data_IF_354036725496
#
_entry.id   IF_354036725496
#
_cell.length_a   1.000
_cell.length_b   1.000
_cell.length_c   1.000
_cell.angle_alpha   90.00
_cell.angle_beta   90.00
_cell.angle_gamma   90.00
#
_symmetry.space_group_name_H-M   'P 1'
#
loop_
_entity.id
_entity.type
_entity.pdbx_description
1 polymer ?
#
# COMPACT_ATOMS: atom_id res chain seq x y z
N UNK A 1 1.83 31.04 44.98
CA UNK A 1 3.06 31.31 43.93
C UNK A 1 3.24 31.62 42.98
N UNK A 2 4.41 32.65 42.43
CA UNK A 2 4.96 33.86 41.29
C UNK A 2 5.11 33.61 40.52
N UNK A 3 3.97 33.85 39.46
CA UNK A 3 3.93 33.49 37.96
C UNK A 3 5.10 33.87 37.39
N UNK A 4 6.24 33.35 36.40
CA UNK A 4 7.34 33.50 36.06
C UNK A 4 6.69 34.52 34.69
N UNK A 5 8.07 35.65 34.80
CA UNK A 5 7.86 36.66 33.76
C UNK A 5 8.03 36.14 32.85
N UNK A 6 7.14 36.78 31.32
CA UNK A 6 7.49 35.53 29.85
C UNK A 6 9.04 36.54 29.85
N UNK A 7 9.49 35.51 28.93
CA UNK A 7 10.82 35.71 28.31
C UNK A 7 10.65 36.56 26.94
N UNK A 8 11.67 38.18 27.57
CA UNK A 8 11.37 38.63 26.04
C UNK A 8 12.18 38.19 25.19
N UNK A 9 11.78 38.16 23.45
CA UNK A 9 12.26 38.28 22.91
C UNK A 9 13.72 38.39 22.71
N UNK A 10 13.73 39.88 22.91
CA UNK A 10 14.93 40.30 22.73
C UNK A 10 16.12 39.77 23.79
N UNK A 11 15.88 39.46 24.86
CA UNK A 11 16.29 38.74 25.93
C UNK A 11 16.98 37.31 25.23
N UNK A 12 15.97 36.69 24.11
CA UNK A 12 16.57 35.51 23.94
C UNK A 12 17.52 35.41 22.76
N UNK A 13 17.28 36.24 22.01
CA UNK A 13 18.54 36.67 20.62
C UNK A 13 19.59 37.49 21.23
N UNK A 14 20.05 37.89 22.46
CA UNK A 14 21.09 38.07 23.02
C UNK A 14 21.61 36.93 23.68
N UNK A 15 20.97 36.00 24.12
CA UNK A 15 21.36 34.55 24.70
C UNK A 15 21.87 34.14 23.72
N UNK A 16 21.33 34.26 22.27
CA UNK A 16 21.65 32.88 21.10
C UNK A 16 23.02 33.90 20.52
N UNK A 17 23.05 34.94 20.60
CA UNK A 17 24.22 35.67 20.44
C UNK A 17 25.44 35.63 21.27
N UNK A 18 25.16 35.79 22.82
CA UNK A 18 26.04 35.49 23.35
C UNK A 18 26.82 34.03 23.57
N UNK A 19 25.53 32.99 22.64
CA UNK A 19 26.32 31.45 22.72
C UNK A 19 26.72 31.10 21.80
N UNK A 20 26.73 32.16 20.41
CA UNK A 20 27.05 31.81 18.99
C UNK A 20 28.81 32.94 19.22
N UNK A 21 29.23 33.73 20.65
CA UNK A 21 30.05 34.15 20.37
C UNK A 21 31.27 33.60 21.32
N UNK A 22 30.56 32.37 22.51
CA UNK A 22 30.99 31.83 23.27
C UNK A 22 32.09 30.95 21.81
N UNK A 23 31.50 30.36 20.97
CA UNK A 23 31.53 29.32 19.71
C UNK A 23 32.63 29.94 19.20
N UNK A 24 32.80 31.35 19.50
CA UNK A 24 33.91 31.72 18.30
C UNK A 24 35.05 32.25 19.34
N UNK A 25 35.16 32.40 20.34
CA UNK A 25 35.94 32.75 21.33
C UNK A 25 36.71 31.01 21.65
N UNK A 26 36.81 29.94 21.02
CA UNK A 26 37.46 28.65 21.81
C UNK A 26 38.15 28.43 20.80
N UNK A 27 39.44 29.09 20.78
CA UNK A 27 40.49 28.77 20.08
C UNK A 27 41.70 27.68 20.67
N UNK A 28 41.53 26.39 20.53
CA UNK A 28 42.32 25.55 21.07
C UNK A 28 42.07 24.55 20.71
N UNK A 29 42.39 23.91 19.22
CA UNK A 29 43.23 22.57 18.55
C UNK A 29 42.18 21.44 18.31
N UNK A 30 41.53 21.70 17.08
CA UNK A 30 40.94 19.82 16.87
C UNK A 30 40.89 20.33 15.42
N UNK A 31 40.79 19.56 14.21
CA UNK A 31 40.95 19.78 13.10
C UNK A 31 39.92 19.78 12.01
N UNK A 32 39.92 20.93 11.12
CA UNK A 32 39.61 21.79 10.17
C UNK A 32 38.16 20.62 10.06
N UNK A 33 37.00 20.99 10.38
CA UNK A 33 36.01 20.89 9.54
C UNK A 33 35.38 22.17 8.34
N UNK A 34 36.10 22.59 7.59
CA UNK A 34 35.96 23.26 6.61
C UNK A 34 36.50 22.22 5.19
N UNK A 35 35.48 21.21 5.50
CA UNK A 35 35.75 20.16 3.78
C UNK A 35 34.66 19.11 4.71
N UNK A 36 33.32 18.69 4.17
CA UNK A 36 32.26 18.07 4.77
C UNK A 36 31.28 17.98 3.67
N UNK A 37 31.82 17.84 2.61
CA UNK A 37 30.68 17.67 1.24
C UNK A 37 31.31 16.67 0.44
N UNK A 38 32.44 16.23 0.62
CA UNK A 38 33.00 14.95 0.17
C UNK A 38 33.26 14.37 1.05
N UNK A 39 33.63 12.73 0.38
CA UNK A 39 33.48 11.56 1.44
C UNK A 39 32.85 11.39 2.62
N UNK A 40 32.20 10.75 2.43
CA UNK A 40 31.42 9.84 3.44
C UNK A 40 31.41 8.65 2.72
N UNK A 41 32.68 8.05 3.14
CA UNK A 41 32.66 6.53 2.31
C UNK A 41 31.35 5.53 2.55
N UNK A 42 30.88 5.20 1.62
CA UNK A 42 30.20 3.71 1.57
C UNK A 42 31.19 2.91 2.73
N UNK A 43 30.47 2.59 4.12
CA UNK A 43 30.65 1.49 4.42
C UNK A 43 29.48 0.86 3.81
N UNK A 44 29.76 -0.13 2.98
CA UNK A 44 29.19 -1.68 2.70
C UNK A 44 29.25 -2.58 3.65
N UNK A 45 27.67 -2.69 4.06
CA UNK A 45 26.88 -3.66 5.01
C UNK A 45 26.51 -4.63 3.60
N UNK A 46 27.98 -5.47 3.44
CA UNK A 46 28.09 -6.55 2.75
C UNK A 46 26.65 -7.75 2.88
N UNK A 47 25.69 -7.48 1.63
CA UNK A 47 24.71 -8.21 1.40
C UNK A 47 24.45 -8.29 -0.19
N UNK A 48 25.17 -8.45 -0.82
CA UNK A 48 24.99 -9.25 -1.90
C UNK A 48 25.16 -8.36 -3.15
N UNK A 49 25.38 -6.98 -3.43
CA UNK A 49 24.95 -6.42 -4.84
C UNK A 49 25.37 -6.91 -5.98
N UNK A 50 24.95 -7.89 -6.63
CA UNK A 50 24.66 -8.31 -7.98
C UNK A 50 24.45 -6.74 -8.77
N UNK A 51 25.76 -6.25 -9.37
CA UNK A 51 25.99 -5.66 -10.53
C UNK A 51 24.79 -5.18 -11.56
N UNK A 52 23.81 -4.39 -10.92
CA UNK A 52 23.09 -4.24 -12.36
C UNK A 52 21.77 -3.03 -11.89
N UNK A 53 21.84 -2.08 -12.30
CA UNK A 53 20.87 -0.33 -12.03
C UNK A 53 21.40 0.60 -11.33
N UNK A 54 20.81 1.63 -11.33
CA UNK A 54 21.31 2.53 -10.30
C UNK A 54 19.79 2.67 -9.50
N UNK A 55 19.83 2.11 -8.46
CA UNK A 55 18.60 1.98 -7.57
C UNK A 55 17.84 3.03 -6.52
N UNK A 56 16.96 3.82 -7.12
CA UNK A 56 17.01 5.18 -5.64
C UNK A 56 16.27 4.43 -4.81
N UNK A 57 16.48 4.59 -3.56
CA UNK A 57 15.78 3.91 -1.84
C UNK A 57 14.97 5.33 -1.29
N UNK A 58 14.05 5.21 -1.40
CA UNK A 58 13.03 6.21 -0.52
C UNK A 58 12.36 5.77 0.84
N UNK A 59 12.19 6.70 1.47
CA UNK A 59 11.79 6.11 2.99
C UNK A 59 12.69 5.86 3.93
N UNK A 60 13.66 6.17 3.83
CA UNK A 60 14.64 5.22 4.61
C UNK A 60 14.70 6.36 6.20
N UNK A 61 14.46 5.25 7.15
CA UNK A 61 14.35 5.77 8.61
C UNK A 61 15.50 5.68 9.39
N UNK A 62 15.75 6.67 10.23
CA UNK A 62 17.30 6.56 11.08
C UNK A 62 17.76 5.46 11.75
N UNK A 63 18.82 4.87 11.61
CA UNK A 63 18.84 3.70 12.83
C UNK A 63 18.68 4.00 13.80
N UNK A 64 17.67 2.94 14.48
CA UNK A 64 17.54 3.06 15.86
C UNK A 64 18.37 1.83 16.49
N UNK A 65 19.80 2.40 17.35
CA UNK A 65 21.04 0.96 17.99
C UNK A 65 19.69 0.31 18.71
N UNK A 66 18.53 0.12 19.14
CA UNK A 66 18.04 -1.00 19.90
C UNK A 66 16.78 -1.37 18.94
N UNK A 67 16.77 -2.54 18.42
CA UNK A 67 15.54 -3.24 17.99
C UNK A 67 15.87 -4.54 16.86
N UNK A 68 15.52 -5.33 17.42
CA UNK A 68 15.23 -6.65 17.09
C UNK A 68 14.87 -6.52 15.29
N UNK A 69 14.12 -5.51 14.68
CA UNK A 69 13.70 -5.58 13.30
C UNK A 69 14.42 -4.48 12.55
N UNK A 70 14.74 -4.83 11.42
CA UNK A 70 14.85 -3.60 10.64
C UNK A 70 14.24 -2.86 10.13
N UNK A 71 13.94 -1.67 10.51
CA UNK A 71 12.78 -0.34 9.93
C UNK A 71 13.06 -0.19 8.58
N UNK A 72 14.29 -0.91 7.79
CA UNK A 72 14.17 -0.40 6.51
C UNK A 72 14.35 -1.55 5.60
N UNK A 73 13.38 -2.50 6.08
CA UNK A 73 13.37 -4.02 5.63
C UNK A 73 12.56 -3.70 3.95
N UNK A 74 11.04 -2.95 3.85
CA UNK A 74 10.31 -2.49 3.42
C UNK A 74 10.55 -0.87 2.52
N UNK A 75 11.50 -0.26 2.90
CA UNK A 75 11.69 0.81 1.94
C UNK A 75 11.98 0.82 0.75
N UNK A 76 11.62 1.40 0.02
CA UNK A 76 11.06 1.22 -1.47
C UNK A 76 12.07 1.62 -2.52
N UNK A 77 12.18 0.74 -3.70
CA UNK A 77 13.82 0.62 -4.76
C UNK A 77 12.78 0.90 -5.96
N UNK A 78 12.90 2.08 -6.18
CA UNK A 78 12.49 2.59 -7.98
C UNK A 78 13.95 2.50 -8.81
N UNK A 79 13.39 2.42 -9.71
CA UNK A 79 15.04 2.68 -10.70
C UNK A 79 14.93 4.19 -10.85
N UNK A 80 16.17 4.75 -10.83
CA UNK A 80 16.58 5.99 -10.60
C UNK A 80 16.77 6.46 -12.39
N UNK A 81 16.19 7.24 -12.30
CA UNK A 81 15.73 7.90 -13.97
C UNK A 81 17.42 9.30 -14.04
N UNK A 82 17.80 9.11 -15.14
CA UNK A 82 18.71 10.40 -14.88
C UNK A 82 17.96 11.75 -14.74
N UNK A 83 18.95 12.39 -14.18
CA UNK A 83 18.19 14.11 -13.92
C UNK A 83 18.01 15.09 -14.78
N UNK A 84 18.37 14.56 -16.00
CA UNK A 84 18.24 15.73 -17.48
C UNK A 84 17.08 15.25 -18.01
N UNK A 85 17.12 13.62 -18.00
CA UNK A 85 15.26 13.86 -18.44
C UNK A 85 14.25 14.01 -17.30
N UNK A 86 14.31 13.81 -16.09
CA UNK A 86 14.03 14.82 -15.17
C UNK A 86 13.30 16.04 -15.34
N UNK A 87 15.12 16.63 -15.75
CA UNK A 87 14.55 18.73 -15.81
C UNK A 87 13.89 18.53 -16.70
N UNK A 88 13.90 17.64 -17.97
CA UNK A 88 13.42 17.80 -19.74
C UNK A 88 11.20 17.58 -18.87
N UNK A 89 11.49 16.63 -18.81
CA UNK A 89 9.77 16.10 -18.29
C UNK A 89 9.58 17.39 -17.38
N UNK A 90 10.04 17.67 -16.41
CA UNK A 90 9.57 19.12 -15.78
C UNK A 90 9.27 20.50 -16.27
N UNK A 91 10.23 20.56 -17.41
CA UNK A 91 10.65 21.75 -18.08
C UNK A 91 9.15 21.47 -19.05
N UNK A 92 8.62 20.61 -19.98
CA UNK A 92 8.09 20.14 -20.90
C UNK A 92 6.11 20.27 -19.75
N UNK A 93 6.46 20.05 -18.64
CA UNK A 93 4.91 19.90 -18.36
C UNK A 93 4.86 21.01 -17.16
N UNK A 94 5.75 22.47 -17.50
CA UNK A 94 6.05 23.94 -17.17
C UNK A 94 4.90 24.34 -17.97
N UNK A 95 5.83 24.11 -19.26
CA UNK A 95 5.32 24.76 -20.93
C UNK A 95 4.73 24.21 -21.79
N UNK A 96 4.01 23.20 -21.26
CA UNK A 96 2.78 22.69 -22.18
C UNK A 96 1.28 23.31 -21.21
N UNK A 97 0.88 23.85 -22.11
CA UNK A 97 -1.01 24.39 -21.85
C UNK A 97 -1.96 23.10 -21.86
N UNK A 98 -2.38 22.76 -20.68
CA UNK A 98 -3.29 21.60 -20.44
C UNK A 98 -4.89 22.14 -21.09
N UNK A 99 -5.08 21.27 -22.49
CA UNK A 99 -6.41 21.55 -23.11
C UNK A 99 -6.96 20.47 -22.89
N UNK A 100 -8.49 20.65 -22.92
CA UNK A 100 -9.41 19.90 -22.76
C UNK A 100 -9.11 19.10 -24.02
N UNK A 101 -9.08 17.57 -23.87
CA UNK A 101 -9.39 16.56 -24.62
C UNK A 101 -10.51 16.32 -25.03
N UNK A 102 -11.10 15.52 -26.07
CA UNK A 102 -12.52 14.88 -26.34
C UNK A 102 -12.89 14.08 -25.43
N UNK A 103 -14.48 13.60 -25.11
CA UNK A 103 -14.51 12.68 -24.70
C UNK A 103 -14.02 10.86 -24.73
N UNK A 104 -13.71 11.25 -26.21
CA UNK A 104 -13.55 9.89 -26.89
C UNK A 104 -11.76 9.61 -26.49
N UNK A 105 -10.98 10.77 -26.01
CA UNK A 105 -9.16 10.78 -26.15
C UNK A 105 -9.36 10.04 -24.33
N UNK A 106 -10.35 10.38 -23.75
CA UNK A 106 -10.27 10.16 -21.96
C UNK A 106 -10.77 8.84 -21.99
N UNK A 107 -11.30 7.79 -22.95
CA UNK A 107 -11.50 6.29 -22.50
C UNK A 107 -10.24 5.96 -22.32
N UNK A 108 -10.33 4.85 -21.42
CA UNK A 108 -8.91 4.15 -21.63
C UNK A 108 -8.68 2.98 -21.60
N UNK A 109 -8.75 1.87 -22.89
CA UNK A 109 -8.93 0.55 -22.50
C UNK A 109 -7.27 0.06 -21.95
N UNK A 110 -7.96 -1.65 -20.99
CA UNK A 110 -7.49 -2.23 -20.28
C UNK A 110 -5.91 -2.27 -21.16
N UNK A 111 -5.88 -2.89 -22.73
CA UNK A 111 -4.71 -3.08 -23.43
C UNK A 111 -3.60 -1.98 -24.04
N UNK A 112 -4.22 -0.76 -23.44
CA UNK A 112 -3.71 0.39 -23.94
C UNK A 112 -2.79 -0.07 -22.41
N UNK A 113 -2.89 0.02 -21.03
CA UNK A 113 -2.50 0.19 -20.12
C UNK A 113 -1.30 -1.35 -19.93
N UNK A 114 -1.67 -2.43 -20.48
CA UNK A 114 -1.27 -3.33 -20.33
C UNK A 114 -1.07 -4.00 -21.44
N UNK A 115 -0.33 -3.95 -22.66
CA UNK A 115 -0.58 -4.60 -23.72
C UNK A 115 0.35 -5.95 -23.82
N UNK A 116 -0.35 -7.28 -23.97
CA UNK A 116 0.10 -8.59 -24.02
C UNK A 116 1.41 -8.72 -24.02
N UNK A 117 1.66 -7.81 -25.95
CA UNK A 117 3.51 -7.96 -26.35
C UNK A 117 4.40 -7.69 -25.13
N UNK A 118 3.80 -6.89 -24.33
CA UNK A 118 4.55 -6.29 -23.56
C UNK A 118 5.50 -7.36 -22.05
N UNK A 119 4.70 -8.44 -21.93
CA UNK A 119 4.92 -9.12 -21.10
C UNK A 119 4.88 -8.31 -19.96
N UNK A 120 3.90 -7.31 -19.35
CA UNK A 120 3.93 -6.35 -18.02
C UNK A 120 3.03 -7.56 -16.83
N UNK A 121 3.82 -8.88 -16.53
CA UNK A 121 3.35 -9.55 -15.68
C UNK A 121 4.20 -8.97 -13.97
N UNK A 122 4.06 -10.07 -13.35
CA UNK A 122 4.68 -9.94 -12.10
C UNK A 122 5.62 -11.05 -11.38
N UNK A 123 6.60 -11.14 -10.90
CA UNK A 123 7.28 -12.62 -10.59
C UNK A 123 6.33 -12.82 -9.67
N UNK A 124 6.43 -14.43 -10.35
CA UNK A 124 5.36 -15.50 -9.47
C UNK A 124 6.69 -16.37 -8.43
N UNK A 125 6.30 -16.86 -7.49
CA UNK A 125 6.80 -17.54 -6.40
C UNK A 125 7.22 -18.95 -6.82
N UNK A 126 8.62 -19.12 -6.74
CA UNK A 126 8.71 -20.62 -7.26
C UNK A 126 8.43 -21.37 -6.35
N UNK A 127 8.21 -23.07 -7.00
CA UNK A 127 7.77 -23.54 -6.23
C UNK A 127 8.48 -24.29 -4.58
N UNK A 128 8.05 -24.77 -3.52
CA UNK A 128 8.86 -24.66 -2.38
C UNK A 128 8.04 -25.94 -1.52
N UNK A 129 9.24 -26.27 -1.18
CA UNK A 129 8.78 -27.64 0.25
C UNK A 129 8.81 -27.23 1.50
N UNK A 130 8.57 -27.99 2.37
CA UNK A 130 8.61 -28.00 3.82
C UNK A 130 10.06 -28.41 4.08
N UNK A 131 10.67 -29.56 3.30
CA UNK A 131 11.75 -29.96 3.58
C UNK A 131 12.97 -29.13 3.11
N UNK A 132 12.89 -27.71 2.60
CA UNK A 132 13.80 -26.84 2.00
C UNK A 132 14.51 -26.07 3.07
N UNK A 133 15.82 -26.04 2.83
CA UNK A 133 16.04 -25.02 3.93
C UNK A 133 15.71 -23.74 3.57
N UNK A 134 15.68 -22.68 4.70
CA UNK A 134 15.42 -21.28 4.45
C UNK A 134 16.13 -20.81 3.66
N UNK A 135 17.41 -20.79 3.77
CA UNK A 135 18.51 -20.04 2.76
C UNK A 135 18.53 -20.84 1.08
N UNK A 136 18.34 -21.99 1.12
CA UNK A 136 17.69 -22.51 -0.21
C UNK A 136 16.80 -21.71 -0.59
N UNK A 137 15.92 -21.76 -0.38
CA UNK A 137 14.64 -20.90 -0.91
C UNK A 137 14.65 -19.31 -1.09
N UNK A 138 15.28 -18.85 -0.09
CA UNK A 138 15.72 -17.58 -0.19
C UNK A 138 17.01 -16.82 -1.51
N UNK A 139 17.40 -18.31 -1.27
CA UNK A 139 18.31 -18.19 -3.08
C UNK A 139 17.32 -18.40 -4.28
N UNK A 140 16.39 -19.17 -4.24
CA UNK A 140 15.60 -19.66 -5.47
C UNK A 140 14.70 -18.66 -5.67
N UNK A 141 14.20 -17.85 -4.73
CA UNK A 141 13.67 -16.55 -4.63
C UNK A 141 14.00 -15.54 -5.55
N UNK A 142 15.36 -15.35 -5.21
CA UNK A 142 16.22 -14.31 -5.68
C UNK A 142 16.63 -14.63 -6.88
N UNK A 143 16.87 -16.07 -7.24
CA UNK A 143 17.31 -16.26 -8.61
C UNK A 143 15.75 -16.20 -9.38
N UNK A 144 14.71 -16.46 -9.12
CA UNK A 144 13.51 -16.49 -10.01
C UNK A 144 13.22 -14.95 -10.28
N UNK A 145 13.43 -14.16 -9.15
CA UNK A 145 13.05 -12.66 -9.15
C UNK A 145 14.00 -12.09 -10.37
N UNK A 146 15.30 -12.19 -10.49
CA UNK A 146 16.48 -12.14 -11.17
C UNK A 146 15.94 -12.32 -12.52
N UNK A 147 15.55 -13.65 -13.07
CA UNK A 147 15.80 -14.01 -14.13
C UNK A 147 14.37 -13.46 -14.99
N UNK A 148 13.22 -13.20 -14.22
CA UNK A 148 11.90 -12.07 -14.29
C UNK A 148 12.55 -10.69 -14.97
N UNK A 149 13.54 -10.49 -13.56
CA UNK A 149 14.17 -8.68 -14.29
C UNK A 149 14.87 -9.03 -15.77
N UNK A 150 15.64 -9.64 -15.64
CA UNK A 150 16.36 -10.08 -17.32
C UNK A 150 15.16 -10.12 -18.42
N UNK A 151 14.00 -10.94 -18.15
CA UNK A 151 13.12 -11.14 -19.28
C UNK A 151 12.34 -9.73 -19.25
N UNK A 152 11.94 -9.19 -18.49
CA UNK A 152 10.89 -7.97 -18.37
C UNK A 152 12.06 -6.72 -19.23
N UNK A 153 13.08 -6.73 -19.16
CA UNK A 153 14.12 -5.84 -19.43
C UNK A 153 14.30 -6.45 -21.06
N UNK A 154 14.88 -7.01 -21.14
CA UNK A 154 14.81 -8.00 -22.78
C UNK A 154 13.80 -7.23 -23.54
N UNK A 155 12.24 -7.48 -22.92
CA UNK A 155 11.30 -7.32 -23.66
C UNK A 155 10.80 -5.88 -23.77
N UNK A 156 11.37 -4.77 -22.77
CA UNK A 156 10.73 -3.36 -22.97
C UNK A 156 12.70 -2.71 -22.75
N UNK A 157 12.82 -1.77 -23.45
CA UNK A 157 13.95 -0.85 -23.41
C UNK A 157 13.69 0.45 -22.32
N UNK A 158 15.15 0.12 -21.97
CA UNK A 158 14.98 1.33 -21.04
C UNK A 158 13.81 2.68 -21.05
N UNK A 159 13.33 3.09 -19.75
CA UNK A 159 12.65 3.95 -19.64
C UNK A 159 10.96 3.88 -20.27
N UNK A 160 11.02 2.96 -20.87
CA UNK A 160 9.42 2.53 -21.49
C UNK A 160 8.43 2.22 -20.18
N UNK A 161 8.92 1.46 -19.20
CA UNK A 161 8.10 1.04 -18.09
C UNK A 161 7.96 2.27 -17.52
N UNK A 162 6.75 1.55 -16.82
CA UNK A 162 6.34 2.71 -15.64
C UNK A 162 7.19 2.56 -14.61
N UNK A 163 6.86 2.88 -13.31
CA UNK A 163 7.85 2.88 -12.08
C UNK A 163 7.36 1.63 -11.51
N UNK A 164 8.23 0.46 -10.79
CA UNK A 164 7.57 -0.72 -10.34
C UNK A 164 8.74 -0.92 -8.99
N UNK A 165 8.24 -1.69 -8.27
CA UNK A 165 8.96 -1.97 -7.29
C UNK A 165 10.29 -2.59 -7.24
N UNK A 166 11.43 -2.36 -6.91
CA UNK A 166 12.99 -3.32 -7.11
C UNK A 166 12.99 -4.32 -5.83
N UNK A 167 12.11 -3.92 -4.97
CA UNK A 167 12.49 -4.49 -3.53
C UNK A 167 11.78 -6.03 -3.71
N UNK A 168 12.70 -7.16 -3.32
CA UNK A 168 12.10 -8.56 -3.46
C UNK A 168 11.41 -8.48 -2.05
N UNK A 169 12.07 -7.72 -1.09
CA UNK A 169 11.42 -8.10 0.47
C UNK A 169 9.56 -7.21 0.16
N UNK A 170 9.45 -6.66 -0.46
CA UNK A 170 8.17 -6.39 -0.99
C UNK A 170 6.96 -7.29 -1.71
N UNK A 171 7.59 -7.80 -2.72
CA UNK A 171 6.95 -9.13 -3.28
C UNK A 171 6.99 -10.51 -2.95
N UNK A 172 8.00 -10.77 -1.61
CA UNK A 172 7.85 -11.73 -0.84
C UNK A 172 6.70 -11.69 -0.17
N UNK A 173 6.02 -10.21 0.29
CA UNK A 173 4.98 -9.66 1.04
C UNK A 173 3.91 -10.40 0.12
N UNK A 174 4.06 -9.50 -1.36
CA UNK A 174 2.71 -10.17 -1.99
C UNK A 174 2.81 -11.96 -2.04
N UNK A 175 3.67 -12.96 -2.64
CA UNK A 175 3.27 -14.06 -2.04
C UNK A 175 3.60 -14.26 -0.92
N UNK A 176 3.66 -14.09 0.19
CA UNK A 176 2.92 -14.52 1.47
C UNK A 176 1.51 -14.19 1.97
N UNK A 177 0.71 -13.27 0.91
CA UNK A 177 -0.52 -12.37 1.17
C UNK A 177 -1.18 -13.81 0.20
N UNK A 178 -0.68 -13.90 -0.95
CA UNK A 178 -1.03 -14.75 -1.61
C UNK A 178 -1.88 -16.21 -1.65
N UNK A 179 -0.50 -16.68 -0.49
CA UNK A 179 -0.44 -17.78 -0.17
C UNK A 179 -1.60 -18.38 1.09
N UNK A 180 -1.63 -17.43 2.20
CA UNK A 180 -1.90 -16.89 3.46
C UNK A 180 -3.60 -16.93 3.31
N UNK A 181 -3.76 -16.87 2.41
CA UNK A 181 -5.61 -15.59 2.45
C UNK A 181 -6.38 -16.69 1.16
N UNK A 182 -7.66 -16.75 1.83
CA UNK A 182 -8.80 -17.45 1.30
C UNK A 182 -9.05 -17.24 0.15
N UNK A 183 -9.56 -15.47 1.00
CA UNK A 183 -9.84 -14.35 -0.52
C UNK A 183 -9.24 -13.33 -0.74
N UNK A 184 -8.77 -12.67 -1.67
CA UNK A 184 -8.44 -11.83 -2.21
C UNK A 184 -8.86 -10.48 -2.59
N UNK A 185 -9.07 -9.46 -1.81
CA UNK A 185 -9.28 -8.03 -1.88
C UNK A 185 -8.55 -7.14 -2.72
N UNK A 186 -8.51 -6.66 -4.21
CA UNK A 186 -7.97 -5.92 -4.72
C UNK A 186 -8.54 -4.42 -5.01
N UNK A 187 -7.96 -3.60 -4.02
CA UNK A 187 -8.27 -2.48 -3.74
C UNK A 187 -7.92 -1.35 -4.81
N UNK A 188 -8.50 -0.79 -5.24
CA UNK A 188 -8.28 0.39 -6.67
C UNK A 188 -9.48 1.24 -6.42
N UNK A 189 -8.89 2.61 -6.95
CA UNK A 189 -9.62 3.80 -7.13
C UNK A 189 -10.53 3.84 -8.13
N UNK A 190 -11.65 4.02 -7.42
CA UNK A 190 -12.75 4.60 -8.98
C UNK A 190 -12.59 5.36 -10.01
N UNK A 191 -11.25 6.12 -9.85
CA UNK A 191 -11.12 7.15 -10.53
C UNK A 191 -10.42 6.81 -11.95
N UNK A 192 -9.43 5.70 -11.71
CA UNK A 192 -8.87 5.00 -12.75
C UNK A 192 -8.36 3.80 -12.38
N UNK A 193 -9.53 3.08 -12.14
CA UNK A 193 -9.89 1.20 -11.97
C UNK A 193 -8.69 0.76 -12.93
N UNK A 194 -9.20 0.83 -13.85
CA UNK A 194 -8.15 -0.19 -15.06
C UNK A 194 -6.32 -0.08 -14.86
N UNK A 195 -5.84 1.44 -14.67
CA UNK A 195 -4.83 1.39 -14.24
C UNK A 195 -4.29 0.73 -12.92
N UNK A 196 -4.97 0.62 -12.32
CA UNK A 196 -4.46 -0.15 -10.85
C UNK A 196 -5.10 -1.55 -10.79
N UNK A 197 -5.73 -1.96 -11.64
CA UNK A 197 -5.79 -3.61 -11.81
C UNK A 197 -5.16 -4.38 -12.98
N UNK A 198 -4.23 -5.31 -12.36
CA UNK A 198 -3.21 -5.64 -13.53
C UNK A 198 -4.20 -7.64 -13.85
N UNK A 199 -4.08 -7.22 -15.26
CA UNK A 199 -5.26 -8.62 -15.35
C UNK A 199 -4.40 -9.51 -15.28
N UNK A 200 -2.88 -9.71 -15.46
CA UNK A 200 -2.02 -10.95 -15.33
C UNK A 200 -2.07 -11.37 -13.52
N UNK A 201 -2.40 -10.62 -12.82
CA UNK A 201 -2.10 -10.78 -11.42
C UNK A 201 -3.88 -11.63 -11.05
N UNK A 202 -5.24 -11.09 -11.94
CA UNK A 202 -6.31 -11.45 -11.47
C UNK A 202 -6.69 -13.48 -12.22
N UNK A 203 -5.60 -13.23 -13.63
CA UNK A 203 -5.67 -14.33 -14.03
C UNK A 203 -4.87 -15.42 -13.08
N UNK A 204 -3.70 -15.46 -12.28
CA UNK A 204 -3.12 -15.88 -11.82
C UNK A 204 -3.63 -16.49 -10.67
N UNK A 205 -4.46 -15.32 -9.89
CA UNK A 205 -5.42 -15.83 -8.61
C UNK A 205 -6.37 -16.95 -8.84
N UNK A 206 -7.40 -16.55 -9.80
CA UNK A 206 -8.11 -17.38 -10.33
C UNK A 206 -8.34 -18.17 -10.95
N UNK A 207 -7.01 -18.93 -11.72
CA UNK A 207 -6.70 -19.23 -12.78
C UNK A 207 -5.67 -20.97 -12.32
N UNK A 208 -4.17 -20.31 -11.36
CA UNK A 208 -3.47 -20.93 -10.74
C UNK A 208 -3.93 -20.95 -9.27
N UNK A 209 -4.44 -20.38 -8.68
CA UNK A 209 -4.94 -20.48 -7.10
C UNK A 209 -6.19 -21.06 -6.43
N UNK A 210 -6.68 -20.90 -7.53
CA UNK A 210 -7.91 -21.51 -8.23
C UNK A 210 -8.56 -20.54 -6.02
N UNK A 211 -8.22 -19.33 -6.09
CA UNK A 211 -9.26 -18.34 -5.43
C UNK A 211 -9.98 -17.29 -5.01
N UNK A 212 -10.94 -17.06 -5.08
CA UNK A 212 -11.84 -16.00 -4.95
C UNK A 212 -11.31 -14.43 -4.79
N UNK A 213 -11.36 -13.41 -6.17
CA UNK A 213 -11.17 -12.47 -5.83
C UNK A 213 -12.64 -11.03 -5.20
N UNK A 214 -12.41 -10.18 -4.84
CA UNK A 214 -12.94 -9.17 -4.57
C UNK A 214 -12.20 -8.08 -4.85
N UNK A 215 -13.07 -7.09 -6.03
CA UNK A 215 -11.91 -5.75 -6.32
C UNK A 215 -12.99 -5.18 -5.28
N UNK A 216 -12.04 -4.27 -4.60
CA UNK A 216 -12.83 -3.09 -3.94
C UNK A 216 -12.43 -1.84 -4.91
N UNK A 217 -13.55 -1.26 -5.17
CA UNK A 217 -13.74 0.33 -5.93
C UNK A 217 -13.98 1.55 -4.67
N UNK A 218 -12.72 1.94 -3.98
CA UNK A 218 -12.16 2.73 -3.22
C UNK A 218 -12.71 4.61 -3.50
N UNK A 219 -12.86 4.88 -2.62
CA UNK A 219 -13.81 6.47 -2.84
C UNK A 219 -14.52 6.56 -3.89
N UNK A 220 -15.22 5.61 -3.80
CA UNK A 220 -16.86 6.11 -4.62
C UNK A 220 -17.44 7.33 -4.82
N UNK A 221 -17.29 7.81 -3.65
CA UNK A 221 -17.67 9.28 -3.38
C UNK A 221 -17.57 10.35 -4.76
N UNK A 222 -15.60 9.78 -5.10
CA UNK A 222 -15.39 11.36 -5.67
C UNK A 222 -16.01 10.95 -7.36
N UNK A 223 -16.59 9.70 -7.71
CA UNK A 223 -17.09 9.98 -9.36
C UNK A 223 -18.70 9.81 -8.73
N UNK A 224 -19.41 10.12 -10.03
CA UNK A 224 -20.69 10.33 -10.37
C UNK A 224 -21.36 8.55 -10.40
N UNK A 225 -22.65 8.37 -9.56
CA UNK A 225 -22.85 7.26 -9.89
C UNK A 225 -23.02 6.43 -11.04
N UNK A 226 -23.60 6.82 -12.08
CA UNK A 226 -23.43 6.50 -13.83
C UNK A 226 -22.18 5.80 -13.89
N UNK A 227 -21.28 6.71 -13.79
CA UNK A 227 -19.48 6.19 -13.98
C UNK A 227 -19.52 5.12 -13.00
N UNK A 228 -19.90 5.10 -11.86
CA UNK A 228 -19.44 3.75 -11.08
C UNK A 228 -20.05 2.57 -11.20
N UNK A 229 -21.39 2.67 -12.14
CA UNK A 229 -22.40 1.55 -12.66
C UNK A 229 -21.55 1.25 -14.02
N UNK A 230 -21.33 2.34 -14.66
CA UNK A 230 -20.52 1.88 -16.21
C UNK A 230 -19.44 0.69 -15.46
N UNK A 231 -18.32 1.71 -14.69
CA UNK A 231 -17.38 1.16 -14.01
C UNK A 231 -17.31 -0.49 -13.56
N UNK A 232 -18.76 -0.91 -12.53
CA UNK A 232 -19.01 -1.97 -12.31
C UNK A 232 -19.43 -2.96 -13.75
N UNK A 233 -20.24 -2.59 -14.83
CA UNK A 233 -20.47 -3.28 -15.87
C UNK A 233 -19.56 -3.35 -16.71
N UNK A 234 -18.69 -2.77 -17.18
CA UNK A 234 -17.27 -2.68 -17.36
C UNK A 234 -16.19 -4.17 -16.95
N UNK A 235 -15.54 -3.93 -15.85
CA UNK A 235 -15.28 -4.64 -14.92
C UNK A 235 -15.54 -6.00 -15.25
N UNK A 236 -17.11 -6.08 -14.81
CA UNK A 236 -17.32 -7.63 -14.79
C UNK A 236 -17.99 -8.17 -16.03
N UNK A 237 -17.49 -7.30 -17.59
CA UNK A 237 -17.82 -7.76 -18.70
C UNK A 237 -16.54 -8.68 -18.89
N UNK A 238 -15.28 -7.84 -18.68
CA UNK A 238 -13.98 -8.26 -18.54
C UNK A 238 -13.60 -9.63 -18.15
N UNK A 239 -14.12 -9.95 -16.40
CA UNK A 239 -13.57 -10.31 -15.84
C UNK A 239 -15.07 -11.30 -15.15
N UNK A 240 -15.18 -12.18 -15.55
CA UNK A 240 -16.31 -12.77 -15.20
C UNK A 240 -16.83 -13.46 -13.47
N UNK A 241 -15.19 -13.65 -12.75
CA UNK A 241 -15.08 -14.53 -11.29
C UNK A 241 -15.40 -12.74 -10.62
N UNK A 242 -15.46 -11.77 -10.93
CA UNK A 242 -14.55 -10.63 -10.41
C UNK A 242 -16.39 -10.12 -9.11
N UNK A 243 -15.91 -10.46 -8.18
CA UNK A 243 -17.33 -9.69 -7.38
C UNK A 243 -16.80 -7.83 -7.32
N UNK A 244 -17.28 -7.70 -7.04
CA UNK A 244 -17.45 -5.67 -6.99
C UNK A 244 -17.97 -4.63 -6.23
N UNK A 245 -17.26 -4.55 -4.98
CA UNK A 245 -17.98 -3.46 -3.97
C UNK A 245 -17.42 -2.38 -3.88
N UNK A 246 -18.09 -1.62 -3.58
CA UNK A 246 -17.73 0.05 -3.68
C UNK A 246 -17.55 0.36 -2.10
N UNK A 247 -16.28 1.09 -1.95
CA UNK A 247 -16.38 2.01 -0.29
C UNK A 247 -15.88 2.67 -1.10
N UNK A 248 -16.18 3.77 0.21
CA UNK A 248 -16.46 4.90 0.23
C UNK A 248 -16.16 5.35 2.02
N UNK A 249 -15.17 6.09 2.42
CA UNK A 249 -14.98 6.79 3.99
C UNK A 249 -15.70 7.63 4.64
N UNK A 250 -16.04 8.58 3.12
CA UNK A 250 -17.27 9.71 3.43
C UNK A 250 -18.48 9.90 2.97
N UNK A 251 -19.48 8.93 3.33
CA UNK A 251 -20.88 8.65 2.16
C UNK A 251 -20.98 10.70 2.54
N UNK A 252 -21.23 10.87 1.32
CA UNK A 252 -21.43 12.36 1.09
C UNK A 252 -22.94 12.00 1.37
N UNK A 253 -23.40 13.80 2.07
CA UNK A 253 -25.39 13.42 1.89
C UNK A 253 -25.47 13.44 0.67
N UNK A 254 -26.73 12.48 0.90
CA UNK A 254 -27.77 12.24 -0.65
C UNK A 254 -28.16 13.81 -1.17
N UNK A 255 -27.56 13.64 -2.44
CA UNK A 255 -27.59 14.61 -3.26
C UNK A 255 -28.55 15.91 -2.57
N UNK A 256 -28.26 16.32 -1.81
CA UNK A 256 -29.01 17.77 -1.71
C UNK A 256 -28.29 18.84 -2.41
N UNK A 257 -29.80 19.60 -2.97
CA UNK A 257 -28.88 20.65 -4.00
C UNK A 257 -28.26 21.57 -3.57
N UNK A 258 -27.57 22.26 -4.62
CA UNK A 258 -26.16 23.08 -4.29
C UNK A 258 -25.95 24.33 -3.60
N UNK A 259 -26.99 24.64 -2.76
CA UNK A 259 -27.27 25.63 -1.65
C UNK A 259 -26.48 25.91 -0.26
N UNK A 260 -26.06 24.67 0.15
CA UNK A 260 -25.83 24.52 1.47
C UNK A 260 -24.69 24.21 1.93
N UNK A 261 -23.49 24.46 1.51
CA UNK A 261 -22.33 23.77 1.71
C UNK A 261 -21.57 24.65 2.91
N UNK A 262 -22.57 24.18 4.01
CA UNK A 262 -21.58 25.33 5.53
C UNK A 262 -20.52 23.86 5.56
N UNK A 263 -19.39 24.09 5.47
CA UNK A 263 -17.88 23.59 5.69
C UNK A 263 -17.99 22.92 7.49
N UNK A 264 -18.22 21.83 7.23
CA UNK A 264 -18.37 21.37 8.53
C UNK A 264 -16.95 20.38 8.57
N UNK A 265 -15.54 20.88 8.94
CA UNK A 265 -14.38 20.14 9.00
C UNK A 265 -15.11 19.01 10.23
N UNK A 266 -15.89 18.16 10.17
CA UNK A 266 -15.98 16.84 10.76
C UNK A 266 -14.74 16.10 10.77
N UNK A 267 -14.43 15.37 11.99
CA UNK A 267 -13.01 14.47 12.47
C UNK A 267 -13.53 13.72 11.37
N UNK A 268 -12.62 12.73 10.56
CA UNK A 268 -13.24 11.58 9.62
C UNK A 268 -12.82 9.83 10.86
N UNK A 269 -14.64 9.97 11.09
CA UNK A 269 -14.69 8.76 12.03
C UNK A 269 -14.60 7.98 10.96
N UNK A 270 -14.48 6.65 11.66
CA UNK A 270 -14.46 5.28 10.66
C UNK A 270 -15.64 4.90 10.18
N UNK A 271 -16.59 5.04 10.88
CA UNK A 271 -18.15 4.62 10.79
C UNK A 271 -18.64 4.56 10.41
N UNK A 272 -18.60 6.10 9.49
CA UNK A 272 -19.39 6.08 8.68
C UNK A 272 -18.96 5.71 7.27
N UNK A 273 -17.80 4.88 6.82
CA UNK A 273 -17.88 3.78 6.02
C UNK A 273 -18.86 3.22 5.26
N UNK A 274 -18.89 3.78 3.86
CA UNK A 274 -20.20 3.18 3.23
C UNK A 274 -19.60 1.88 2.35
N UNK A 275 -20.26 0.94 2.16
CA UNK A 275 -19.56 -0.24 1.59
C UNK A 275 -19.10 -1.77 2.72
N UNK A 276 -19.23 -1.53 3.67
CA UNK A 276 -18.62 -2.44 4.50
C UNK A 276 -19.97 -3.88 4.47
N UNK A 277 -21.23 -3.67 4.66
CA UNK A 277 -21.94 -4.39 4.52
C UNK A 277 -22.38 -5.24 3.38
N UNK A 278 -21.66 -4.08 2.27
CA UNK A 278 -21.52 -5.21 0.82
C UNK A 278 -20.74 -6.00 0.78
N UNK A 279 -19.31 -5.87 1.20
CA UNK A 279 -18.26 -6.19 0.92
C UNK A 279 -18.57 -7.81 2.41
N UNK A 280 -19.16 -7.45 3.49
CA UNK A 280 -19.66 -8.47 4.37
C UNK A 280 -20.70 -9.91 3.97
N UNK A 281 -21.64 -9.05 2.95
CA UNK A 281 -22.34 -9.94 2.50
C UNK A 281 -21.46 -10.76 0.97
N UNK A 282 -20.47 -10.02 0.31
CA UNK A 282 -19.89 -11.11 -0.47
C UNK A 282 -18.94 -11.88 -0.13
N UNK A 283 -18.32 -11.79 1.21
CA UNK A 283 -17.48 -12.88 1.66
C UNK A 283 -18.53 -13.60 2.73
N UNK A 284 -20.13 -13.73 2.82
CA UNK A 284 -21.30 -14.36 3.25
C UNK A 284 -21.54 -15.52 1.77
N UNK A 285 -21.58 -14.58 0.81
CA UNK A 285 -21.68 -15.22 -0.62
C UNK A 285 -20.72 -16.39 -0.63
N UNK A 286 -19.54 -15.85 -0.82
CA UNK A 286 -18.28 -16.89 -0.72
C UNK A 286 -17.94 -17.78 -0.08
N UNK A 287 -18.79 -17.43 1.49
CA UNK A 287 -18.27 -18.54 2.39
C UNK A 287 -19.35 -19.58 2.46
N UNK A 288 -20.57 -19.80 1.70
CA UNK A 288 -21.41 -20.12 1.63
C UNK A 288 -22.14 -21.04 2.86
N UNK A 289 -21.70 -20.41 4.30
CA UNK A 289 -21.98 -20.98 5.70
C UNK A 289 -20.75 -21.75 6.18
N UNK A 290 -19.79 -21.93 5.54
CA UNK A 290 -18.80 -22.86 6.02
C UNK A 290 -17.78 -22.03 6.90
N UNK A 291 -17.85 -21.06 7.33
CA UNK A 291 -17.42 -19.89 8.33
C UNK A 291 -18.84 -19.33 8.93
N UNK A 292 -18.20 -19.07 10.12
CA UNK A 292 -19.46 -18.25 10.79
C UNK A 292 -19.03 -17.15 11.50
N UNK A 293 -19.26 -15.96 10.55
CA UNK A 293 -19.44 -14.79 10.07
C UNK A 293 -19.86 -13.43 11.65
N UNK A 294 -20.80 -14.43 12.45
CA UNK A 294 -21.63 -13.67 13.28
C UNK A 294 -20.84 -12.50 14.04
N UNK A 295 -19.72 -13.22 14.41
CA UNK A 295 -19.15 -12.06 14.99
C UNK A 295 -18.57 -10.22 14.53
N UNK A 296 -18.67 -10.84 13.26
CA UNK A 296 -18.31 -9.76 12.71
C UNK A 296 -19.61 -8.78 11.66
N UNK A 297 -20.57 -9.47 11.84
CA UNK A 297 -22.26 -8.91 11.32
C UNK A 297 -22.19 -8.16 12.88
N UNK A 298 -22.02 -8.51 14.06
CA UNK A 298 -22.41 -8.04 15.32
C UNK A 298 -21.50 -7.08 15.54
N UNK A 299 -20.48 -6.74 14.79
CA UNK A 299 -19.37 -5.44 15.02
C UNK A 299 -20.08 -4.43 13.62
N UNK A 300 -20.46 -5.02 12.69
CA UNK A 300 -20.96 -3.98 11.85
C UNK A 300 -22.27 -3.48 12.22
N UNK A 301 -23.25 -4.22 12.93
CA UNK A 301 -24.70 -3.95 13.43
C UNK A 301 -24.24 -2.67 14.89
N UNK A 302 -22.97 -3.12 15.49
CA UNK A 302 -22.56 -2.09 16.66
C UNK A 302 -22.00 -0.63 16.11
N UNK A 303 -20.86 -1.01 15.24
CA UNK A 303 -20.35 0.54 14.41
C UNK A 303 -21.80 1.13 13.96
N UNK A 304 -22.85 0.76 13.36
CA UNK A 304 -23.50 1.50 12.65
C UNK A 304 -25.07 1.81 13.71
N UNK A 305 -24.68 1.07 14.51
CA UNK A 305 -25.76 1.72 15.72
C UNK A 305 -25.14 2.66 17.01
N UNK A 306 -23.50 2.79 16.80
CA UNK A 306 -23.16 3.99 17.79
C UNK A 306 -23.31 5.65 16.36
N UNK A 307 -23.68 5.34 15.33
CA UNK A 307 -23.90 6.05 14.05
C UNK A 307 -24.36 6.80 14.39
N UNK A 308 -25.91 6.34 15.43
CA UNK A 308 -27.82 6.69 15.31
C UNK A 308 -27.77 7.53 16.78
N UNK A 309 -26.98 7.49 17.63
CA UNK A 309 -26.68 7.91 18.79
C UNK A 309 -25.54 8.91 19.02
N UNK A 310 -25.99 10.05 18.59
CA UNK A 310 -25.11 11.78 18.80
C UNK A 310 -24.30 11.73 19.47
N UNK A 311 -22.96 11.07 19.59
CA UNK A 311 -21.96 12.45 20.79
C UNK A 311 -22.09 11.57 22.00
N UNK A 312 -21.65 10.44 22.34
CA UNK A 312 -21.08 10.00 23.34
C UNK A 312 -20.30 9.15 23.42
N UNK A 313 -19.16 8.62 22.95
CA UNK A 313 -18.33 7.86 22.57
C UNK A 313 -17.71 6.69 23.77
N UNK A 314 -18.45 6.16 24.39
CA UNK A 314 -17.72 4.85 25.14
C UNK A 314 -16.27 4.38 24.24
N UNK A 315 -15.01 4.65 25.35
CA UNK A 315 -13.89 4.65 25.15
C UNK A 315 -13.96 3.12 25.10
N UNK A 316 -14.14 2.24 24.18
CA UNK A 316 -13.54 1.33 24.02
C UNK A 316 -13.55 0.52 22.82
N UNK A 317 -12.52 1.32 21.62
CA UNK A 317 -12.09 0.46 20.52
C UNK A 317 -11.34 -0.80 21.03
N UNK A 318 -12.17 -1.67 20.86
CA UNK A 318 -11.43 -3.22 20.98
C UNK A 318 -10.71 -2.76 19.40
N UNK A 319 -10.11 -3.03 18.91
CA UNK A 319 -8.79 -2.59 18.08
C UNK A 319 -8.75 -4.34 17.95
N UNK A 320 -9.54 -4.80 16.04
CA UNK A 320 -9.34 -5.85 16.13
C UNK A 320 -7.25 -6.26 16.01
N UNK A 321 -6.89 -7.39 16.73
CA UNK A 321 -5.50 -6.85 16.84
C UNK A 321 -4.80 -7.55 15.09
N UNK A 322 -4.43 -6.66 14.54
CA UNK A 322 -3.67 -6.90 13.33
C UNK A 322 -2.31 -6.86 13.73
N UNK A 323 -2.60 -8.51 13.91
CA UNK A 323 -1.07 -9.51 14.44
C UNK A 323 -0.08 -9.43 12.89
N UNK A 324 1.09 -8.37 13.02
CA UNK A 324 1.99 -8.45 12.24
C UNK A 324 2.90 -9.68 12.73
N UNK A 325 2.60 -10.73 12.32
CA UNK A 325 2.82 -12.10 12.35
C UNK A 325 4.40 -12.06 11.53
N UNK A 326 5.61 -11.87 12.12
CA UNK A 326 6.61 -12.03 11.72
C UNK A 326 7.35 -13.43 11.35
N UNK A 327 7.67 -13.60 10.02
CA UNK A 327 8.33 -15.15 9.99
C UNK A 327 8.31 -16.18 10.45
N UNK A 328 6.89 -16.29 11.27
CA UNK A 328 6.76 -18.10 11.67
C UNK A 328 6.10 -18.73 10.88
N UNK A 329 5.93 -18.35 9.85
CA UNK A 329 4.63 -19.15 8.88
C UNK A 329 5.89 -20.61 8.40
N UNK A 330 6.56 -20.74 8.57
CA UNK A 330 7.50 -22.28 8.46
C UNK A 330 6.79 -23.10 9.65
N UNK A 331 6.00 -22.81 10.20
CA UNK A 331 5.27 -23.67 11.15
C UNK A 331 4.27 -24.53 11.13
N UNK A 332 3.65 -24.25 9.55
CA UNK A 332 2.15 -24.62 9.52
C UNK A 332 2.45 -26.50 8.43
N UNK A 333 1.85 -27.10 9.26
CA UNK A 333 2.21 -28.72 8.71
C UNK A 333 0.70 -28.44 7.24
N UNK A 334 1.56 -29.23 6.02
CA UNK A 334 0.10 -30.03 5.03
C UNK A 334 0.05 -28.26 4.14
N UNK A 335 0.89 -29.07 2.82
CA UNK A 335 0.80 -28.62 1.49
C UNK A 335 -1.22 -28.72 0.64
N UNK A 336 -1.89 -29.25 1.23
CA UNK A 336 -3.20 -29.28 1.30
C UNK A 336 -3.86 -27.79 1.55
N UNK A 337 -3.86 -26.50 0.76
CA UNK A 337 -4.36 -24.93 1.02
C UNK A 337 -5.84 -25.80 1.79
N UNK A 338 -6.15 -26.29 2.92
CA UNK A 338 -6.97 -26.38 3.81
C UNK A 338 -7.94 -24.67 3.59
N UNK A 339 -8.91 -24.44 2.70
CA UNK A 339 -9.47 -23.26 2.62
C UNK A 339 -10.36 -23.12 4.14
N UNK A 340 -9.73 -21.90 5.12
CA UNK A 340 -11.16 -21.63 6.17
C UNK A 340 -10.62 -22.61 7.33
N UNK A 341 -9.03 -22.87 7.74
CA UNK A 341 -8.23 -23.61 8.59
C UNK A 341 -9.05 -22.86 9.98
N UNK A 342 -9.09 -24.10 10.63
CA UNK A 342 -9.99 -23.62 12.01
C UNK A 342 -11.42 -22.68 12.19
N UNK A 343 -11.64 -22.89 10.86
CA UNK A 343 -12.72 -22.25 10.78
C UNK A 343 -13.05 -20.61 10.63
N UNK A 344 -12.00 -20.75 10.59
CA UNK A 344 -11.59 -18.45 10.12
C UNK A 344 -11.45 -18.40 8.54
N UNK A 345 -12.10 -17.42 8.30
CA UNK A 345 -11.78 -16.57 7.15
C UNK A 345 -10.74 -15.55 7.23
N UNK A 346 -10.06 -15.87 6.31
CA UNK A 346 -8.74 -15.15 5.90
C UNK A 346 -8.56 -14.38 5.06
N UNK A 347 -8.73 -12.68 5.13
CA UNK A 347 -8.71 -11.54 3.54
C UNK A 347 -7.32 -11.18 3.50
N UNK A 348 -6.83 -11.16 2.40
CA UNK A 348 -5.49 -10.81 1.84
C UNK A 348 -5.76 -9.27 0.90
N UNK A 349 -5.29 -8.19 1.06
CA UNK A 349 -5.72 -7.20 1.15
C UNK A 349 -4.44 -6.86 -0.23
N UNK A 350 -4.90 -6.53 -1.33
CA UNK A 350 -3.74 -5.85 -2.50
C UNK A 350 -4.09 -4.79 -2.92
N UNK A 351 -3.35 -3.60 -2.70
CA UNK A 351 -4.01 -2.35 -3.36
C UNK A 351 -3.19 -1.49 -2.33
N UNK A 352 -3.50 0.30 -3.20
CA UNK A 352 -2.83 1.53 -2.71
C UNK A 352 -3.91 1.91 -1.34
N UNK A 353 -3.90 1.50 -0.08
CA UNK A 353 -4.38 2.15 0.64
C UNK A 353 -3.93 3.89 0.83
N UNK A 354 -4.53 4.42 0.60
CA UNK A 354 -4.49 5.83 0.50
C UNK A 354 -4.83 6.36 1.80
N UNK A 355 -3.62 5.97 3.12
CA UNK A 355 -3.16 7.03 4.37
C UNK A 355 -2.01 7.68 4.08
N UNK A 356 -2.35 8.82 3.81
CA UNK A 356 -1.55 10.02 3.11
C UNK A 356 -0.39 9.42 2.42
N UNK A 357 -0.05 10.49 1.42
CA UNK A 357 0.55 10.44 -0.10
C UNK A 357 2.44 10.23 0.08
N UNK A 358 2.56 9.36 0.84
CA UNK A 358 3.77 8.89 1.49
C UNK A 358 3.73 7.39 1.79
N UNK A 359 3.12 6.66 2.45
CA UNK A 359 2.80 5.35 2.76
C UNK A 359 2.78 4.22 1.28
N UNK A 360 3.70 3.35 0.83
CA UNK A 360 3.95 2.49 -0.45
C UNK A 360 2.32 1.20 -0.06
N UNK A 361 1.90 0.85 -1.32
CA UNK A 361 1.42 -0.59 -1.48
C UNK A 361 1.18 -1.61 -0.01
N UNK A 362 0.19 -1.41 0.40
CA UNK A 362 -0.37 -1.97 1.35
C UNK A 362 -1.15 -3.58 0.92
N UNK A 363 0.59 -4.18 1.47
CA UNK A 363 -0.09 -5.61 1.58
C UNK A 363 -0.94 -5.82 3.43
N UNK A 364 -2.07 -5.99 3.66
CA UNK A 364 -2.56 -6.11 4.41
C UNK A 364 -3.73 -7.52 4.84
N UNK A 365 -2.62 -7.88 5.83
CA UNK A 365 -4.01 -9.28 6.12
C UNK A 365 -4.92 -9.20 6.94
N UNK A 366 -5.72 -9.69 7.17
CA UNK A 366 -7.26 -9.85 8.01
C UNK A 366 -7.96 -10.87 8.23
N UNK A 367 -7.78 -11.27 9.73
CA UNK A 367 -8.62 -12.62 9.87
C UNK A 367 -9.84 -12.05 10.46
N UNK A 368 -10.94 -13.11 10.16
CA UNK A 368 -12.20 -13.20 10.93
C UNK A 368 -12.86 -14.53 11.31
N UNK A 369 -12.76 -14.44 12.47
CA UNK A 369 -13.36 -16.22 13.27
C UNK A 369 -13.33 -15.59 14.78
N UNK A 370 -13.89 -17.27 15.24
CA UNK A 370 -14.02 -17.36 16.81
C UNK A 370 -12.64 -17.19 17.58
N UNK A 371 -12.70 -16.08 18.16
CA UNK A 371 -10.93 -15.83 19.53
C UNK A 371 -12.00 -17.04 20.05
N UNK A 372 -11.18 -17.98 19.88
CA UNK A 372 -11.29 -19.14 21.21
C UNK A 372 -10.61 -18.75 22.83
N UNK A 373 -11.91 -18.15 23.66
CA UNK A 373 -12.02 -17.99 24.87
C UNK A 373 -10.45 -18.84 25.54
#
# INVERSE_FOLDING_TARGET
MPRKKPFSNKQKKKQLQVKRERKRGDTGSGPSSRNASLERGERQSDTSDSETTDVKRINQQPFSRDGRYDPNRFRLHFEKESKEEVERRKKLARDTVLQPVSDKELEVDINDIYPPDKGLGFPRRPSWTYEMTRESLLRKEEKSYRDYLEDLHSRNPIGTLSHFEHNLETWRQLWRVLEMSDVILLIVDIRHPVLQFPPDLYHYITAELHKQVILVMNKADLSPPPLVIAWKHYMTSQFPHLEIVCFTSHPGPSYSTVLQKRRMRRKADWSRAGGLKDLFKACQDITAGRVDLSSWEQKIQRDAAAERLDGEAADGAESVLVEHQTDSALEMSNPAQELYKDGVLTLGCIGDLSKHQNVPHSFIRTQFGKENL
#
